data_IF_339469894914
#
_entry.id   IF_339469894914
#
_cell.length_a   1.000
_cell.length_b   1.000
_cell.length_c   1.000
_cell.angle_alpha   90.00
_cell.angle_beta   90.00
_cell.angle_gamma   90.00
#
_symmetry.space_group_name_H-M   'P 1'
#
loop_
_entity.id
_entity.type
_entity.pdbx_description
1 polymer ?
#
# COMPACT_ATOMS: atom_id res chain seq x y z
N UNK A 1 -1.99 1.71 -19.25
CA UNK A 1 -2.23 1.39 -18.03
C UNK A 1 -2.69 1.96 -17.04
N UNK A 2 -4.07 2.28 -17.09
CA UNK A 2 -4.99 2.57 -16.02
C UNK A 2 -6.42 2.24 -15.49
N UNK A 3 -5.74 0.44 -15.45
CA UNK A 3 -6.67 -0.08 -14.67
C UNK A 3 -6.98 0.56 -13.69
N UNK A 4 -8.56 1.70 -13.70
CA UNK A 4 -8.56 1.78 -11.81
C UNK A 4 -9.05 0.20 -10.91
N UNK A 5 -7.64 0.21 -10.31
CA UNK A 5 -8.43 -0.87 -9.23
C UNK A 5 -9.20 -0.35 -8.10
N UNK A 6 -10.36 -1.15 -8.23
CA UNK A 6 -11.50 -1.06 -8.06
C UNK A 6 -11.29 -0.94 -6.56
N UNK A 7 -11.20 -0.11 -5.82
CA UNK A 7 -10.99 0.35 -3.98
C UNK A 7 -10.06 -0.12 -3.81
N UNK A 8 -9.61 1.03 -2.55
CA UNK A 8 -8.56 1.06 -1.78
C UNK A 8 -7.57 -0.07 -1.33
N UNK A 9 -8.72 -0.52 -0.87
CA UNK A 9 -8.61 -2.52 0.02
C UNK A 9 -7.78 -3.36 -1.02
N UNK A 10 -8.40 -3.07 -2.41
CA UNK A 10 -7.49 -4.13 -3.33
C UNK A 10 -6.41 -3.27 -3.56
N UNK A 11 -6.17 -2.08 -3.83
CA UNK A 11 -5.24 -1.77 -4.06
C UNK A 11 -3.35 -2.00 -3.29
N UNK A 12 -4.06 -1.71 -1.65
CA UNK A 12 -3.31 -1.92 -0.57
C UNK A 12 -3.11 -3.58 -0.94
N UNK A 13 -3.81 -4.51 -0.93
CA UNK A 13 -3.83 -6.21 -1.00
C UNK A 13 -3.24 -6.23 -2.16
N UNK A 14 -2.87 -5.43 -3.86
CA UNK A 14 -2.05 -5.75 -4.18
C UNK A 14 -0.61 -5.29 -4.29
N UNK A 15 -0.64 -3.88 -3.59
CA UNK A 15 0.73 -3.68 -3.85
C UNK A 15 1.12 -4.46 -2.38
N UNK A 16 0.95 -5.14 -1.35
CA UNK A 16 1.27 -5.86 -0.15
C UNK A 16 1.68 -7.18 -1.00
N UNK A 17 0.67 -7.82 -2.11
CA UNK A 17 0.60 -9.47 -1.94
C UNK A 17 0.75 -9.74 -3.26
N UNK A 18 0.67 -8.85 -3.93
CA UNK A 18 1.38 -9.31 -5.63
C UNK A 18 2.65 -9.39 -5.92
N UNK A 19 3.57 -10.58 -6.23
CA UNK A 19 4.89 -10.51 -6.28
C UNK A 19 5.27 -9.85 -7.54
N UNK A 20 4.72 -9.11 -8.43
CA UNK A 20 4.57 -8.66 -10.02
C UNK A 20 4.73 -6.76 -8.98
N UNK A 21 4.28 -6.65 -8.05
CA UNK A 21 4.56 -4.70 -7.39
C UNK A 21 5.14 -5.04 -6.52
N UNK A 22 6.54 -4.01 -6.72
CA UNK A 22 7.38 -4.02 -5.67
C UNK A 22 7.25 -2.06 -5.42
N UNK A 23 7.36 -2.20 -4.03
CA UNK A 23 7.88 -0.55 -3.90
C UNK A 23 9.23 -0.26 -4.41
N UNK A 24 9.37 1.36 -4.91
CA UNK A 24 10.09 2.21 -5.36
C UNK A 24 10.89 2.73 -4.19
N UNK A 25 10.10 3.05 -3.54
CA UNK A 25 10.33 3.45 -1.62
C UNK A 25 11.42 2.42 -1.14
N UNK A 26 12.13 3.61 -0.58
CA UNK A 26 13.58 3.24 0.52
C UNK A 26 12.60 2.07 1.54
N UNK A 27 13.52 0.67 1.95
CA UNK A 27 12.83 0.25 2.96
C UNK A 27 13.67 0.79 4.28
N UNK A 28 12.05 0.44 5.25
CA UNK A 28 12.50 0.87 6.35
C UNK A 28 11.51 2.08 6.73
N UNK A 29 11.47 2.61 7.99
CA UNK A 29 10.76 3.68 8.62
C UNK A 29 10.74 4.88 7.90
N UNK A 30 10.11 5.78 6.83
CA UNK A 30 10.45 7.11 6.77
C UNK A 30 10.69 8.01 7.59
N UNK A 31 11.18 9.44 7.37
CA UNK A 31 11.17 10.34 8.77
C UNK A 31 10.10 10.75 8.51
N UNK A 32 8.89 10.50 8.96
CA UNK A 32 7.75 11.95 8.91
C UNK A 32 7.85 11.63 10.26
N UNK A 33 6.60 12.87 10.66
CA UNK A 33 6.03 13.56 11.40
C UNK A 33 4.69 12.73 11.61
N UNK A 34 3.90 12.05 13.23
CA UNK A 34 2.78 11.44 12.93
C UNK A 34 1.46 12.30 13.41
N UNK A 35 0.88 12.05 13.00
CA UNK A 35 -0.31 12.73 13.09
C UNK A 35 -1.23 12.22 14.09
N UNK A 36 -1.06 13.02 15.66
CA UNK A 36 -2.02 12.65 16.89
C UNK A 36 -3.12 12.87 16.86
N UNK A 37 -3.80 13.87 15.86
CA UNK A 37 -5.21 13.92 15.67
C UNK A 37 -6.31 12.89 16.07
N UNK A 38 -7.15 13.15 16.76
CA UNK A 38 -8.08 11.66 16.87
C UNK A 38 -9.21 11.31 15.52
N UNK A 39 -9.23 10.32 15.65
CA UNK A 39 -9.94 9.78 14.04
C UNK A 39 -11.52 10.11 14.10
N UNK A 40 -11.71 10.84 12.72
CA UNK A 40 -12.64 11.03 12.47
C UNK A 40 -12.46 13.29 12.19
N UNK A 41 -11.20 13.24 12.76
CA UNK A 41 -10.81 14.87 12.55
C UNK A 41 -10.25 15.62 11.63
N UNK A 42 -9.11 16.41 12.16
CA UNK A 42 -8.36 16.56 10.67
C UNK A 42 -7.46 16.01 10.01
N UNK A 43 -7.65 14.30 9.70
CA UNK A 43 -7.12 13.09 8.98
C UNK A 43 -7.48 12.97 7.42
N UNK A 44 -6.27 13.53 6.24
CA UNK A 44 -6.58 12.91 5.19
C UNK A 44 -7.13 11.39 5.44
N UNK A 45 -8.21 10.90 4.83
CA UNK A 45 -8.24 9.51 4.23
C UNK A 45 -7.69 8.73 3.28
N UNK A 46 -7.37 7.43 3.89
CA UNK A 46 -6.48 6.72 3.03
C UNK A 46 -7.21 6.46 1.89
N UNK A 47 -8.61 6.32 2.12
CA UNK A 47 -9.84 5.84 0.96
C UNK A 47 -9.48 7.21 -0.31
N UNK A 48 -9.52 8.41 -0.02
CA UNK A 48 -9.41 9.48 -0.83
C UNK A 48 -8.16 9.58 -1.67
N UNK A 49 -7.10 9.26 -1.05
CA UNK A 49 -5.30 9.18 -1.14
C UNK A 49 -4.55 8.20 -1.95
N UNK A 50 -6.21 7.17 -2.31
CA UNK A 50 -5.81 5.20 -3.00
C UNK A 50 -5.09 5.85 -4.49
N UNK A 51 -5.68 7.14 -5.28
CA UNK A 51 -5.37 7.35 -6.92
C UNK A 51 -3.65 7.71 -6.54
N UNK A 52 -2.91 8.08 -5.56
CA UNK A 52 -1.86 8.18 -5.93
C UNK A 52 -0.76 7.14 -5.29
N UNK A 53 -1.29 5.99 -5.33
CA UNK A 53 -0.26 5.07 -4.67
C UNK A 53 0.25 4.93 -5.62
N UNK A 54 0.07 4.56 -6.78
CA UNK A 54 0.49 3.88 -8.04
C UNK A 54 1.99 4.68 -8.21
N UNK A 55 2.24 5.44 -7.77
CA UNK A 55 3.51 6.71 -7.58
C UNK A 55 4.57 6.20 -6.90
N UNK A 56 4.07 5.27 -6.14
CA UNK A 56 5.50 4.54 -5.50
C UNK A 56 5.79 3.35 -5.30
N UNK A 57 5.34 2.83 -6.50
CA UNK A 57 5.62 1.33 -6.81
C UNK A 57 5.99 1.21 -8.40
N UNK A 58 6.50 -0.02 -8.75
CA UNK A 58 6.68 -0.76 -10.02
C UNK A 58 6.22 -1.72 -10.23
N UNK A 59 5.64 -2.04 -11.29
CA UNK A 59 5.14 -3.14 -11.80
C UNK A 59 6.10 -3.79 -12.93
N UNK A 60 6.15 -5.19 -12.74
CA UNK A 60 7.41 -5.76 -13.45
C UNK A 60 8.60 -5.20 -13.73
N UNK A 61 8.95 -4.67 -12.89
CA UNK A 61 10.11 -4.07 -13.16
C UNK A 61 10.24 -2.40 -13.50
N UNK A 62 9.13 -2.04 -13.95
CA UNK A 62 8.69 -0.89 -14.36
C UNK A 62 7.83 0.02 -14.07
N UNK A 63 8.80 1.22 -13.69
CA UNK A 63 7.45 2.20 -12.68
C UNK A 63 6.39 2.28 -13.24
N UNK A 64 5.27 2.53 -11.95
CA UNK A 64 4.60 2.29 -13.02
C UNK A 64 3.89 4.08 -12.93
N UNK A 65 4.98 4.81 -12.43
CA UNK A 65 4.88 6.28 -13.33
C UNK A 65 6.30 6.15 -13.55
N UNK A 66 6.34 6.34 -14.71
CA UNK A 66 8.04 6.84 -15.73
C UNK A 66 8.32 8.13 -15.29
N UNK A 67 7.34 8.78 -15.13
CA UNK A 67 7.96 10.81 -14.86
C UNK A 67 8.41 11.38 -14.05
N UNK A 68 8.04 10.53 -12.50
CA UNK A 68 8.33 10.88 -10.97
C UNK A 68 9.13 10.70 -11.00
N UNK A 69 10.13 11.90 -10.16
CA UNK A 69 11.56 11.47 -10.02
C UNK A 69 12.00 10.96 -8.98
N UNK A 70 12.67 10.53 -8.07
CA UNK A 70 12.84 9.62 -7.00
C UNK A 70 12.85 10.55 -5.51
N UNK A 71 13.08 11.58 -5.64
CA UNK A 71 13.17 12.47 -4.78
C UNK A 71 12.42 13.08 -4.20
N UNK A 72 11.37 13.70 -5.10
CA UNK A 72 9.72 13.78 -5.44
C UNK A 72 9.10 13.01 -4.58
N UNK A 73 8.95 11.69 -5.17
CA UNK A 73 8.12 10.78 -4.58
C UNK A 73 8.33 10.21 -3.12
N UNK A 74 10.02 10.04 -2.86
CA UNK A 74 10.05 9.92 -1.60
C UNK A 74 9.17 11.16 -0.76
N UNK A 75 9.02 12.54 -0.80
CA UNK A 75 8.97 13.57 -0.35
C UNK A 75 7.49 13.53 -0.40
N UNK A 76 6.69 13.16 -1.85
CA UNK A 76 5.46 12.79 -1.47
C UNK A 76 4.84 11.81 -0.87
N UNK A 77 5.52 10.61 -0.57
CA UNK A 77 5.29 9.83 0.08
C UNK A 77 5.25 10.04 1.90
N UNK A 78 5.86 10.89 2.19
CA UNK A 78 6.67 11.73 3.37
C UNK A 78 5.22 12.31 3.81
N UNK A 79 4.62 13.37 3.41
CA UNK A 79 3.33 14.26 2.93
C UNK A 79 2.23 13.29 3.13
N UNK A 80 1.93 12.47 2.29
CA UNK A 80 0.93 11.50 2.45
C UNK A 80 0.80 11.00 4.12
N UNK A 81 1.98 10.41 4.25
CA UNK A 81 1.93 10.07 5.96
C UNK A 81 1.72 10.90 7.28
N UNK A 82 2.38 12.24 6.68
CA UNK A 82 1.94 13.46 8.03
C UNK A 82 0.58 13.69 8.04
N UNK A 83 -0.27 13.59 6.82
CA UNK A 83 -1.31 13.76 7.13
C UNK A 83 -2.64 12.64 7.30
N UNK A 84 -2.60 11.28 7.25
CA UNK A 84 -3.09 9.96 7.49
C UNK A 84 -3.32 10.30 9.24
N UNK A 85 -4.25 9.28 9.61
CA UNK A 85 -4.09 8.99 10.81
C UNK A 85 -2.72 8.04 11.28
N UNK A 86 -2.10 8.19 12.40
CA UNK A 86 -1.07 7.21 12.66
C UNK A 86 -1.10 5.75 12.38
N UNK A 87 -2.63 5.04 12.61
CA UNK A 87 -2.85 3.92 11.90
C UNK A 87 -3.00 3.15 10.82
N UNK A 88 -3.07 4.56 10.40
CA UNK A 88 -3.39 4.46 8.39
C UNK A 88 -1.76 4.75 8.01
N UNK A 89 -1.25 5.56 8.96
CA UNK A 89 0.28 6.05 8.02
C UNK A 89 1.11 4.38 9.02
N UNK A 90 1.31 3.78 9.31
CA UNK A 90 1.63 2.61 10.09
C UNK A 90 1.38 1.90 9.11
N UNK A 91 -0.15 1.34 8.93
CA UNK A 91 -0.63 0.56 7.59
C UNK A 91 0.20 0.37 6.39
N UNK A 92 0.68 1.17 5.87
CA UNK A 92 1.12 2.02 4.73
C UNK A 92 2.64 1.93 4.41
N UNK A 93 3.26 2.07 5.92
CA UNK A 93 4.60 1.47 6.17
C UNK A 93 4.65 0.02 5.87
N UNK A 94 4.03 -0.61 6.44
CA UNK A 94 3.76 -2.07 6.59
C UNK A 94 3.67 -2.57 4.97
N UNK A 95 2.91 -1.95 4.24
CA UNK A 95 2.06 -2.43 3.00
C UNK A 95 3.82 -2.37 2.07
N UNK A 96 4.24 -0.94 2.34
CA UNK A 96 5.76 -0.81 1.17
C UNK A 96 6.42 -2.29 1.74
N UNK A 97 6.76 -2.38 2.71
CA UNK A 97 7.81 -3.33 3.09
C UNK A 97 7.29 -4.58 3.11
N UNK A 98 6.13 -5.19 2.73
CA UNK A 98 5.32 -6.60 2.69
C UNK A 98 5.52 -7.17 3.31
N UNK A 99 5.26 -5.78 4.98
CA UNK A 99 5.06 -6.65 6.40
C UNK A 99 3.27 -7.35 6.83
N UNK A 100 2.57 -6.97 6.13
CA UNK A 100 1.26 -7.08 6.10
C UNK A 100 0.79 -9.11 6.82
N UNK A 101 1.36 -9.63 6.28
CA UNK A 101 1.18 -11.21 6.67
C UNK A 101 1.57 -11.46 7.96
N UNK A 102 1.14 -12.06 8.57
CA UNK A 102 1.32 -11.94 10.35
C UNK A 102 2.28 -12.98 10.52
N UNK A 103 3.69 -12.15 11.15
CA UNK A 103 4.78 -12.81 11.31
C UNK A 103 4.91 -12.90 13.43
N UNK A 104 4.68 -14.19 13.36
CA UNK A 104 4.29 -14.92 14.54
C UNK A 104 5.89 -14.43 15.94
N UNK A 105 6.97 -14.18 15.44
CA UNK A 105 8.09 -13.94 16.34
C UNK A 105 8.09 -12.42 16.04
N UNK A 106 7.85 -11.79 15.45
CA UNK A 106 8.15 -9.88 15.62
C UNK A 106 6.74 -9.61 15.93
N UNK A 107 5.67 -10.70 15.92
CA UNK A 107 3.92 -10.01 17.19
C UNK A 107 3.65 -9.10 15.86
N UNK A 108 4.36 -8.91 14.32
CA UNK A 108 3.57 -7.47 13.52
C UNK A 108 2.54 -7.96 12.25
N UNK A 109 1.58 -7.25 11.61
CA UNK A 109 0.94 -7.91 10.45
C UNK A 109 -0.33 -8.18 11.05
N UNK A 110 -1.35 -8.37 10.01
CA UNK A 110 -2.78 -9.01 10.74
C UNK A 110 -2.87 -10.57 10.58
N UNK A 111 -3.41 -11.05 11.70
CA UNK A 111 -3.19 -12.35 12.01
C UNK A 111 -4.52 -12.98 11.20
N UNK A 112 -4.08 -14.18 10.61
CA UNK A 112 -5.63 -14.43 9.63
C UNK A 112 -5.57 -13.84 8.15
N UNK A 113 -4.73 -12.90 7.67
CA UNK A 113 -4.68 -12.09 6.44
C UNK A 113 -3.56 -13.36 5.62
N UNK A 114 -3.87 -14.01 4.41
CA UNK A 114 -3.28 -14.59 3.85
C UNK A 114 -3.19 -14.85 2.07
N UNK A 115 -2.88 -15.16 1.09
CA UNK A 115 -3.20 -14.83 0.16
C UNK A 115 -4.07 -15.90 -0.24
N UNK A 116 -4.84 -17.19 0.28
CA UNK A 116 -5.63 -17.54 -0.64
C UNK A 116 -7.26 -17.21 0.09
N UNK A 117 -6.64 -16.55 1.20
CA UNK A 117 -8.28 -15.65 1.17
C UNK A 117 -8.50 -14.78 0.62
N UNK A 118 -7.07 -13.55 0.33
CA UNK A 118 -7.08 -12.48 -0.47
C UNK A 118 -7.97 -12.90 -2.21
N UNK A 119 -7.51 -14.22 -2.92
CA UNK A 119 -7.81 -14.50 -3.57
C UNK A 119 -9.37 -15.16 -3.72
N UNK A 120 -9.93 -15.32 -2.65
CA UNK A 120 -11.27 -16.21 -2.44
C UNK A 120 -12.19 -14.56 -2.29
N UNK A 121 -11.56 -13.76 -1.57
CA UNK A 121 -12.24 -12.55 -1.40
C UNK A 121 -12.45 -11.91 -2.25
N UNK A 122 -11.84 -11.60 -3.30
CA UNK A 122 -11.75 -10.24 -4.36
C UNK A 122 -11.74 -11.56 -5.68
N UNK A 123 -11.97 -12.71 -5.59
CA UNK A 123 -12.14 -13.33 -7.28
C UNK A 123 -10.92 -13.53 -7.60
N UNK A 124 -9.58 -13.41 -7.39
CA UNK A 124 -8.50 -13.06 -7.95
C UNK A 124 -8.01 -14.70 -7.92
N UNK A 125 -7.26 -14.97 -9.24
CA UNK A 125 -6.52 -15.80 -9.88
C UNK A 125 -5.09 -16.14 -9.04
N UNK A 126 -4.37 -16.90 -9.23
CA UNK A 126 -3.39 -16.92 -8.89
C UNK A 126 -1.67 -15.89 -9.61
N UNK A 127 -2.31 -15.29 -10.22
CA UNK A 127 -2.03 -14.19 -10.81
C UNK A 127 -1.78 -12.79 -10.47
N UNK A 128 -3.42 -12.56 -9.31
CA UNK A 128 -3.75 -11.40 -8.98
C UNK A 128 -4.77 -10.88 -9.41
N UNK A 129 -5.05 -11.72 -10.68
CA UNK A 129 -5.97 -11.01 -11.78
C UNK A 129 -7.73 -11.78 -11.21
N UNK A 130 -8.27 -10.64 -11.55
CA UNK A 130 -9.83 -10.86 -11.36
C UNK A 130 -10.12 -12.01 -12.89
N UNK A 131 -10.89 -13.06 -11.90
CA UNK A 131 -11.15 -14.29 -12.64
C UNK A 131 -12.49 -13.99 -14.08
N UNK A 132 -11.73 -14.26 -14.77
CA UNK A 132 -12.65 -13.99 -16.40
C UNK A 132 -13.91 -14.82 -16.18
N UNK A 133 -15.65 -14.89 -16.10
CA UNK A 133 -16.43 -15.09 -15.83
C UNK A 133 -17.01 -15.77 -17.03
#
# INVERSE_FOLDING_TARGET
IKRPLTNLLQQICQWSFNPTIESMLPPGNPPYVENDAPEGTEHMLLRTEGDSLWHFVKVNDKPADPNIQRTVMERMFIRLLEGLHKDEAELLCMVKDKKLVYNQKEKTGIKGLSVPILQEAFDWDENFKKKDV
#
